data_IF_157775305538
#
_entry.id   IF_157775305538
#
_cell.length_a   1.000
_cell.length_b   1.000
_cell.length_c   1.000
_cell.angle_alpha   90.00
_cell.angle_beta   90.00
_cell.angle_gamma   90.00
#
_symmetry.space_group_name_H-M   'P 1'
#
loop_
_entity.id
_entity.type
_entity.pdbx_description
1 polymer ?
#
# COMPACT_ATOMS: atom_id res chain seq x y z
N UNK A 1 6.00 -4.90 0.38
CA UNK A 1 5.58 -6.91 0.29
C UNK A 1 6.40 -7.28 0.86
N UNK A 2 7.96 -7.20 0.50
CA UNK A 2 9.03 -8.28 1.20
C UNK A 2 8.73 -8.34 2.95
N UNK A 3 8.49 -7.33 3.70
CA UNK A 3 8.36 -7.08 4.71
C UNK A 3 7.49 -8.06 6.25
N UNK A 4 6.40 -7.50 5.68
CA UNK A 4 4.75 -8.47 5.86
C UNK A 4 4.76 -9.65 5.42
N UNK A 5 5.25 -10.12 4.47
CA UNK A 5 4.81 -11.82 4.14
C UNK A 5 6.19 -11.86 4.33
N UNK A 6 7.26 -12.11 4.79
CA UNK A 6 8.09 -12.41 5.31
C UNK A 6 8.24 -13.11 6.64
N UNK A 7 7.27 -12.27 7.59
CA UNK A 7 6.29 -12.47 8.67
C UNK A 7 5.55 -13.55 8.70
N UNK A 8 5.11 -13.57 7.96
CA UNK A 8 4.09 -14.66 7.47
C UNK A 8 2.22 -14.04 7.76
N UNK A 9 2.13 -12.50 7.80
CA UNK A 9 0.93 -12.15 8.13
C UNK A 9 0.52 -11.57 6.99
N UNK A 10 0.69 -11.62 5.73
CA UNK A 10 -0.31 -11.35 4.43
C UNK A 10 0.47 -12.25 3.19
N UNK A 11 -0.85 -12.38 2.83
CA UNK A 11 -0.64 -13.21 1.01
C UNK A 11 -0.76 -12.53 -0.13
N UNK A 12 -1.55 -11.07 0.04
CA UNK A 12 -1.74 -10.05 -0.80
C UNK A 12 -1.62 -9.00 -0.79
N UNK A 13 -1.53 -7.76 -1.61
CA UNK A 13 -1.75 -6.40 -1.27
C UNK A 13 -1.93 -5.54 -2.86
N UNK A 14 -2.85 -5.31 -2.73
CA UNK A 14 -3.67 -4.36 -3.53
C UNK A 14 -3.60 -2.71 -3.24
N UNK A 15 -3.44 -1.63 -4.09
CA UNK A 15 -3.59 -0.61 -4.13
C UNK A 15 -3.99 0.79 -4.83
N UNK A 16 -4.74 1.20 -5.01
CA UNK A 16 -5.57 2.41 -6.10
C UNK A 16 -6.09 3.41 -6.04
N UNK A 17 -6.44 3.85 -6.70
CA UNK A 17 -7.46 5.23 -6.72
C UNK A 17 -8.34 4.54 -7.44
N UNK A 18 -9.40 5.35 -7.26
CA UNK A 18 -11.09 4.88 -8.30
C UNK A 18 -11.35 6.26 -7.67
N UNK A 19 -12.50 6.56 -8.79
CA UNK A 19 -13.70 7.32 -8.72
C UNK A 19 -14.84 6.60 -8.53
N UNK A 20 -15.50 7.40 -7.69
CA UNK A 20 -16.88 7.00 -7.18
C UNK A 20 -17.74 7.54 -8.22
N UNK A 21 -18.18 9.16 -7.84
CA UNK A 21 -18.91 9.62 -8.21
C UNK A 21 -18.38 11.30 -9.07
N UNK A 22 -18.66 11.79 -10.24
CA UNK A 22 -18.32 12.93 -10.64
C UNK A 22 -18.54 13.85 -10.11
N UNK A 23 -16.98 14.68 -10.43
CA UNK A 23 -16.75 15.74 -8.77
C UNK A 23 -17.11 15.46 -7.81
N UNK A 24 -16.74 14.34 -6.75
CA UNK A 24 -16.14 13.74 -5.81
C UNK A 24 -14.66 13.87 -5.78
N UNK A 25 -13.76 13.50 -4.75
CA UNK A 25 -12.54 13.21 -5.08
C UNK A 25 -11.81 11.96 -5.32
N UNK A 26 -11.02 11.83 -6.27
CA UNK A 26 -10.92 10.29 -5.94
C UNK A 26 -10.88 9.81 -4.59
N UNK A 27 -10.65 8.45 -4.40
CA UNK A 27 -10.84 7.72 -3.22
C UNK A 27 -9.36 7.08 -3.32
N UNK A 28 -8.36 6.74 -2.67
CA UNK A 28 -7.68 6.02 -2.51
C UNK A 28 -7.43 5.12 -1.54
N UNK A 29 -7.56 3.99 -1.67
CA UNK A 29 -7.50 2.39 -0.71
C UNK A 29 -6.64 1.84 -1.12
N UNK A 30 -6.33 0.45 0.09
CA UNK A 30 -5.30 -0.14 -0.05
C UNK A 30 -5.64 -1.39 0.62
N UNK A 31 -5.99 -2.22 0.41
CA UNK A 31 -6.35 -3.75 0.51
C UNK A 31 -5.14 -4.88 0.96
N UNK A 32 -5.27 -5.76 2.29
CA UNK A 32 -4.03 -6.50 2.58
C UNK A 32 -4.86 -7.61 3.07
N UNK A 33 -4.67 -8.61 2.22
CA UNK A 33 -5.10 -9.88 2.20
C UNK A 33 -4.46 -11.03 3.21
N UNK A 34 -4.60 -10.48 4.79
CA UNK A 34 -4.08 -10.95 6.08
C UNK A 34 -4.49 -12.71 6.20
N UNK A 35 -3.15 -13.25 7.01
CA UNK A 35 -3.32 -14.56 7.15
C UNK A 35 -4.31 -14.76 8.81
N UNK A 36 -4.13 -15.99 9.30
CA UNK A 36 -4.98 -15.94 10.60
C UNK A 36 -3.88 -15.41 11.36
N UNK A 37 -2.70 -15.56 11.33
CA UNK A 37 -1.71 -14.49 12.43
C UNK A 37 -1.43 -13.26 11.84
N UNK A 38 -1.57 -12.29 10.61
CA UNK A 38 -1.84 -11.66 10.51
C UNK A 38 -2.89 -11.09 10.90
N UNK A 39 -4.24 -11.36 11.28
CA UNK A 39 -4.97 -10.71 11.62
C UNK A 39 -4.97 -10.56 13.33
N UNK A 40 -4.52 -11.49 13.94
CA UNK A 40 -3.54 -11.12 15.31
C UNK A 40 -2.71 -10.19 15.32
N UNK A 41 -2.32 -9.96 14.11
CA UNK A 41 -0.99 -8.34 14.53
C UNK A 41 -1.29 -7.71 13.27
N UNK A 42 -2.66 -7.17 13.50
CA UNK A 42 -3.24 -6.37 12.29
C UNK A 42 -2.52 -5.01 12.94
N UNK A 43 -2.30 -4.59 14.42
CA UNK A 43 -1.56 -3.41 14.76
C UNK A 43 -0.53 -2.74 13.66
N UNK A 44 0.25 -4.33 14.71
CA UNK A 44 1.71 -3.73 13.71
C UNK A 44 1.62 -3.69 12.49
N UNK A 45 0.87 -4.45 11.95
CA UNK A 45 0.78 -4.19 10.19
C UNK A 45 0.81 -2.68 9.97
N UNK A 46 -0.34 -2.56 10.64
CA UNK A 46 -0.80 -0.59 10.34
C UNK A 46 -0.09 0.39 11.01
N UNK A 47 0.72 -0.23 12.16
CA UNK A 47 2.13 0.67 12.68
C UNK A 47 3.39 0.64 11.36
N UNK A 48 3.47 -0.25 10.51
CA UNK A 48 4.38 -0.20 9.11
C UNK A 48 3.67 0.52 8.45
N UNK A 49 2.51 0.68 8.15
CA UNK A 49 1.94 1.19 6.98
C UNK A 49 2.21 2.40 6.73
N UNK A 50 2.07 3.66 7.80
CA UNK A 50 1.89 4.67 7.65
C UNK A 50 3.40 5.36 7.85
N UNK A 51 4.59 4.97 8.30
CA UNK A 51 5.93 5.27 7.91
C UNK A 51 6.15 4.65 6.23
N UNK A 52 6.07 3.83 6.24
CA UNK A 52 6.25 3.91 4.65
C UNK A 52 6.04 4.35 3.79
N UNK A 53 4.63 5.05 4.09
CA UNK A 53 3.68 6.06 3.10
C UNK A 53 4.62 7.54 3.47
N UNK A 54 4.94 7.92 4.43
CA UNK A 54 6.34 9.08 5.29
C UNK A 54 7.30 8.71 4.31
N UNK A 55 7.89 7.86 4.19
CA UNK A 55 9.14 7.10 3.52
C UNK A 55 8.75 7.70 1.92
N UNK A 56 7.79 7.57 1.41
CA UNK A 56 7.45 7.59 0.03
C UNK A 56 7.52 9.08 0.13
N UNK A 57 6.73 10.08 0.76
CA UNK A 57 6.29 11.09 0.79
C UNK A 57 7.82 12.24 0.61
N UNK A 58 8.98 11.73 1.29
CA UNK A 58 9.54 12.12 1.11
C UNK A 58 10.80 11.66 0.28
N UNK A 59 10.67 10.76 -0.41
CA UNK A 59 11.56 10.58 -1.31
C UNK A 59 10.62 10.35 -3.12
N UNK A 60 10.58 11.81 -3.88
CA UNK A 60 10.06 11.92 -4.95
C UNK A 60 9.73 10.96 -5.64
N UNK A 61 8.60 10.80 -6.39
CA UNK A 61 8.87 9.26 -7.76
C UNK A 61 9.93 9.63 -8.52
N UNK A 62 11.19 8.17 -8.23
CA UNK A 62 12.31 8.26 -9.16
C UNK A 62 11.96 8.76 -10.52
N UNK A 63 12.08 9.68 -11.67
CA UNK A 63 11.83 9.83 -13.01
C UNK A 63 11.88 8.53 -13.63
N UNK A 64 13.32 7.47 -13.55
CA UNK A 64 12.50 6.56 -14.15
C UNK A 64 11.02 5.86 -14.15
N UNK A 65 11.08 5.38 -13.59
CA UNK A 65 9.42 4.78 -12.39
C UNK A 65 8.52 5.33 -13.36
N UNK A 66 8.67 6.08 -13.46
CA UNK A 66 7.08 7.66 -14.30
C UNK A 66 7.10 6.89 -15.55
N UNK A 67 8.72 6.51 -16.40
CA UNK A 67 8.68 7.24 -17.87
C UNK A 67 8.53 5.09 -18.15
N UNK A 68 8.94 4.46 -17.47
CA UNK A 68 8.86 2.72 -17.66
C UNK A 68 7.02 2.36 -17.42
N UNK A 69 6.26 3.24 -16.93
CA UNK A 69 5.02 2.68 -16.60
C UNK A 69 3.78 3.32 -17.59
N UNK A 70 4.77 4.55 -19.02
CA UNK A 70 3.93 5.00 -19.62
C UNK A 70 4.53 4.67 -21.20
N UNK A 71 5.34 3.69 -21.29
CA UNK A 71 5.60 2.42 -22.15
C UNK A 71 5.04 1.16 -22.09
#
# INVERSE_FOLDING_TARGET
MSYIRSKGWANGLNAGAYSMCPGTPDIFDMQVRLTEDGLKNYPEIVKIFFPYIALLRENPPQKWISKSRRE
#
